data_IF_145207746537
#
_entry.id   IF_145207746537
#
_cell.length_a   1.000
_cell.length_b   1.000
_cell.length_c   1.000
_cell.angle_alpha   90.00
_cell.angle_beta   90.00
_cell.angle_gamma   90.00
#
_symmetry.space_group_name_H-M   'P 1'
#
loop_
_entity.id
_entity.type
_entity.pdbx_description
1 polymer ?
#
# COMPACT_ATOMS: atom_id res chain seq x y z
N UNK A 1 -2.81 -13.66 -4.60
CA UNK A 1 -1.42 -13.52 -4.14
C UNK A 1 -1.17 -15.10 -3.86
N UNK A 2 0.31 -15.43 -4.78
CA UNK A 2 0.99 -16.86 -4.30
C UNK A 2 2.18 -16.81 -3.92
N UNK A 3 2.80 -17.38 -3.05
CA UNK A 3 4.27 -18.08 -3.10
C UNK A 3 4.54 -18.72 -3.81
N UNK A 4 5.68 -18.32 -4.45
CA UNK A 4 6.40 -19.46 -5.23
C UNK A 4 7.76 -19.76 -4.76
N UNK A 5 8.00 -20.69 -4.35
CA UNK A 5 9.80 -20.98 -4.11
C UNK A 5 10.50 -21.61 -5.43
N UNK A 6 11.63 -20.98 -5.81
CA UNK A 6 12.31 -21.13 -7.17
C UNK A 6 12.99 -22.99 -6.91
N UNK A 7 13.57 -23.69 -7.63
CA UNK A 7 13.77 -24.94 -8.15
C UNK A 7 14.91 -25.24 -7.17
N UNK A 8 14.97 -26.05 -6.21
CA UNK A 8 15.81 -26.76 -5.32
C UNK A 8 17.49 -26.29 -6.16
N UNK A 9 17.66 -25.29 -4.60
CA UNK A 9 19.11 -24.73 -4.95
C UNK A 9 19.48 -23.13 -5.58
N UNK A 10 17.88 -22.60 -5.87
CA UNK A 10 17.92 -21.48 -6.51
C UNK A 10 17.59 -20.48 -5.11
N UNK A 11 18.01 -19.39 -5.22
CA UNK A 11 18.15 -18.74 -3.86
C UNK A 11 16.76 -17.38 -4.05
N UNK A 12 15.64 -17.78 -2.84
CA UNK A 12 14.82 -16.78 -3.41
C UNK A 12 13.06 -17.40 -3.21
N UNK A 13 12.49 -16.91 -2.46
CA UNK A 13 10.81 -17.13 -2.53
C UNK A 13 10.32 -15.83 -3.39
N UNK A 14 9.81 -16.08 -3.64
CA UNK A 14 8.86 -14.88 -4.67
C UNK A 14 7.41 -14.77 -4.22
N UNK A 15 6.61 -13.89 -5.04
CA UNK A 15 4.69 -13.40 -4.64
C UNK A 15 4.42 -13.05 -5.79
N UNK A 16 3.89 -14.71 -6.70
CA UNK A 16 3.02 -14.04 -7.77
C UNK A 16 1.88 -13.24 -7.76
N UNK A 17 1.48 -12.58 -8.13
CA UNK A 17 0.50 -11.67 -8.25
C UNK A 17 -1.16 -11.38 -9.52
N UNK A 18 -1.66 -12.17 -9.44
CA UNK A 18 -2.71 -12.35 -10.87
C UNK A 18 -3.89 -10.88 -10.34
N UNK A 19 -4.10 -10.13 -10.80
CA UNK A 19 -4.53 -9.13 -10.52
C UNK A 19 -6.27 -9.66 -11.56
N UNK A 20 -6.95 -8.82 -10.47
CA UNK A 20 -8.27 -9.03 -10.65
C UNK A 20 -8.71 -8.31 -12.18
N UNK A 21 -9.69 -8.80 -14.06
CA UNK A 21 -9.77 -8.43 -14.40
C UNK A 21 -10.18 -6.55 -14.34
N UNK A 22 -11.04 -6.30 -13.37
CA UNK A 22 -11.38 -4.94 -13.24
C UNK A 22 -10.07 -4.10 -12.43
N UNK A 23 -9.32 -4.56 -12.37
CA UNK A 23 -8.06 -3.65 -11.97
C UNK A 23 -7.90 -2.74 -12.95
N UNK A 24 -7.40 -1.84 -12.88
CA UNK A 24 -7.01 -0.58 -13.57
C UNK A 24 -5.47 -0.78 -13.59
N UNK A 25 -5.19 -0.97 -15.21
CA UNK A 25 -3.76 -0.99 -15.20
C UNK A 25 -3.33 0.65 -15.18
N UNK A 26 -3.47 1.17 -15.28
CA UNK A 26 -3.05 2.45 -14.52
C UNK A 26 -2.29 2.82 -13.21
N UNK A 27 -3.29 1.79 -12.44
CA UNK A 27 -2.89 1.76 -10.58
C UNK A 27 -1.69 0.58 -11.15
N UNK A 28 -1.47 -0.50 -11.61
CA UNK A 28 -1.09 -1.35 -11.35
C UNK A 28 0.24 -0.77 -12.20
N UNK A 29 0.51 0.08 -13.06
CA UNK A 29 2.07 0.97 -13.38
C UNK A 29 2.05 2.19 -12.45
N UNK A 30 1.71 2.84 -11.72
CA UNK A 30 1.47 3.48 -10.07
C UNK A 30 2.11 2.39 -9.81
N UNK A 31 1.50 1.35 -8.94
CA UNK A 31 2.19 0.52 -8.13
C UNK A 31 4.19 0.15 -8.55
N UNK A 32 3.83 -0.63 -10.21
CA UNK A 32 5.44 -0.65 -10.45
C UNK A 32 6.22 0.44 -10.40
N UNK A 33 5.87 1.65 -10.71
CA UNK A 33 6.86 2.51 -10.83
C UNK A 33 7.00 3.47 -9.14
N UNK A 34 6.45 3.10 -8.19
CA UNK A 34 6.18 3.21 -6.25
C UNK A 34 7.54 2.06 -6.68
N UNK A 35 7.66 1.37 -6.55
CA UNK A 35 8.57 -0.04 -6.40
C UNK A 35 10.05 0.12 -6.88
N UNK A 36 9.99 0.71 -8.20
CA UNK A 36 11.01 1.19 -9.04
C UNK A 36 11.53 2.63 -8.56
N UNK A 37 10.90 3.54 -8.31
CA UNK A 37 11.54 4.89 -7.49
C UNK A 37 11.99 4.22 -6.23
N UNK A 38 11.42 3.82 -5.45
CA UNK A 38 12.14 3.08 -3.70
C UNK A 38 13.17 2.40 -4.21
N UNK A 39 13.26 1.69 -5.13
CA UNK A 39 14.66 0.61 -5.49
C UNK A 39 15.79 1.58 -5.79
N UNK A 40 15.64 3.12 -6.55
CA UNK A 40 16.69 3.84 -6.58
C UNK A 40 17.25 5.11 -5.46
N UNK A 41 16.19 5.16 -4.35
CA UNK A 41 16.08 6.30 -3.99
C UNK A 41 16.77 6.13 -2.62
N UNK A 42 16.03 4.44 -2.24
CA UNK A 42 16.28 3.56 -0.89
C UNK A 42 16.61 2.41 -0.69
N UNK A 43 17.51 2.04 -1.82
CA UNK A 43 17.74 0.32 -2.02
C UNK A 43 17.75 -0.44 -0.47
N UNK A 44 17.95 -0.11 0.38
CA UNK A 44 18.26 -0.79 1.64
C UNK A 44 16.51 -0.52 2.08
N UNK A 45 16.04 -0.26 1.74
CA UNK A 45 14.55 0.23 2.42
C UNK A 45 13.96 -1.49 2.31
N UNK A 46 13.37 -2.14 3.39
CA UNK A 46 12.51 -3.72 3.33
C UNK A 46 11.63 -3.52 2.86
N UNK A 47 11.08 -3.49 1.55
CA UNK A 47 10.37 -3.35 0.71
C UNK A 47 10.39 -4.06 -0.12
N UNK A 48 8.96 -5.05 -0.97
CA UNK A 48 9.35 -5.96 -2.05
C UNK A 48 9.69 -5.30 -3.60
N UNK A 49 10.36 -6.03 -3.94
CA UNK A 49 11.25 -5.26 -5.25
C UNK A 49 10.63 -6.29 -6.83
N UNK A 50 9.88 -5.60 -7.89
CA UNK A 50 9.39 -6.37 -9.16
C UNK A 50 10.52 -7.00 -9.51
N UNK A 51 10.54 -8.10 -10.20
CA UNK A 51 10.94 -8.83 -10.74
C UNK A 51 10.43 -8.60 -12.29
N UNK A 52 11.43 -8.05 -13.39
CA UNK A 52 10.97 -8.23 -14.75
C UNK A 52 10.67 -9.71 -15.16
N UNK A 53 9.76 -9.64 -16.20
CA UNK A 53 9.55 -10.91 -16.94
C UNK A 53 10.72 -11.34 -17.63
N UNK A 54 11.15 -12.59 -18.77
CA UNK A 54 12.00 -12.51 -19.43
C UNK A 54 12.55 -11.40 -20.79
N UNK A 55 11.19 -10.64 -21.02
CA UNK A 55 11.50 -10.14 -21.96
C UNK A 55 11.60 -8.99 -21.92
N UNK A 56 11.92 -8.50 -20.23
CA UNK A 56 12.34 -7.31 -19.80
C UNK A 56 10.80 -6.34 -19.69
N UNK A 57 10.07 -7.24 -19.60
CA UNK A 57 8.68 -6.13 -18.94
C UNK A 57 8.09 -6.28 -17.96
N UNK A 58 7.66 -5.58 -17.14
CA UNK A 58 7.33 -5.15 -15.43
C UNK A 58 5.81 -6.84 -15.58
N UNK A 59 4.94 -6.29 -16.41
CA UNK A 59 4.07 -6.88 -15.99
C UNK A 59 3.52 -8.05 -17.60
N UNK A 60 3.35 -9.11 -17.16
CA UNK A 60 3.01 -10.72 -18.03
C UNK A 60 1.21 -10.55 -17.46
N UNK A 61 1.02 -10.91 -19.17
CA UNK A 61 -0.65 -10.96 -19.61
C UNK A 61 -0.64 -13.24 -19.41
N UNK A 62 -1.37 -13.05 -18.62
CA UNK A 62 -1.96 -14.65 -18.81
C UNK A 62 -3.43 -14.64 -19.53
N UNK A 63 -4.00 -15.61 -20.42
CA UNK A 63 -4.97 -15.42 -21.04
C UNK A 63 -5.76 -16.73 -19.88
N UNK A 64 -6.53 -15.83 -19.48
CA UNK A 64 -8.09 -17.11 -18.34
C UNK A 64 -9.22 -16.98 -19.29
N UNK A 65 -10.02 -17.79 -18.70
CA UNK A 65 -11.60 -17.99 -19.23
C UNK A 65 -12.69 -16.51 -19.45
N UNK A 66 -12.31 -15.62 -18.78
CA UNK A 66 -12.83 -14.49 -18.55
C UNK A 66 -12.17 -13.74 -18.81
N UNK A 67 -10.80 -13.70 -19.46
CA UNK A 67 -10.03 -12.66 -20.02
C UNK A 67 -8.43 -12.67 -19.97
N UNK A 68 -7.48 -11.45 -20.01
CA UNK A 68 -6.19 -11.54 -19.71
C UNK A 68 -6.02 -10.83 -18.44
N UNK A 69 -5.27 -11.88 -17.54
CA UNK A 69 -4.88 -11.04 -16.50
C UNK A 69 -3.89 -10.86 -16.42
N UNK A 70 -3.01 -9.31 -15.52
CA UNK A 70 -1.97 -8.62 -15.46
C UNK A 70 -1.81 -10.03 -14.68
N UNK A 71 -0.07 -10.09 -14.50
CA UNK A 71 0.45 -11.01 -13.65
C UNK A 71 2.05 -10.28 -13.61
N UNK A 72 2.32 -10.03 -11.78
CA UNK A 72 3.69 -9.83 -11.43
C UNK A 72 4.23 -10.23 -10.53
N UNK A 73 5.44 -10.69 -10.70
CA UNK A 73 6.68 -11.33 -9.65
C UNK A 73 6.68 -10.29 -9.00
N UNK A 74 6.81 -10.23 -7.67
CA UNK A 74 7.64 -9.46 -6.62
C UNK A 74 8.46 -10.74 -5.28
N UNK A 75 9.75 -10.08 -4.77
CA UNK A 75 10.90 -10.56 -4.20
C UNK A 75 9.50 -10.89 -3.02
N UNK A 76 9.54 -11.93 -2.26
CA UNK A 76 8.92 -12.44 -0.89
C UNK A 76 10.00 -11.45 0.18
N UNK A 77 9.34 -10.96 1.32
CA UNK A 77 9.83 -10.83 2.21
C UNK A 77 9.80 -11.54 3.78
N UNK A 78 10.73 -11.96 4.02
CA UNK A 78 10.98 -13.25 4.75
C UNK A 78 10.62 -12.77 6.38
N UNK A 79 9.53 -13.29 7.52
CA UNK A 79 9.14 -12.89 8.26
C UNK A 79 7.54 -13.53 8.79
N UNK A 80 7.65 -12.73 10.21
CA UNK A 80 5.97 -12.79 10.64
C UNK A 80 5.49 -11.57 10.06
N UNK A 81 3.92 -11.64 10.07
CA UNK A 81 3.43 -10.42 9.92
C UNK A 81 2.94 -9.93 11.14
N UNK A 82 2.75 -8.45 11.15
CA UNK A 82 3.33 -7.91 12.21
C UNK A 82 1.80 -8.22 13.63
N UNK A 83 0.90 -8.41 12.41
CA UNK A 83 -0.48 -9.06 13.67
C UNK A 83 -0.15 -10.69 14.11
N UNK A 84 0.43 -11.04 14.11
CA UNK A 84 0.82 -12.04 14.68
C UNK A 84 2.18 -11.92 15.50
N UNK A 85 3.09 -10.31 15.43
CA UNK A 85 4.07 -10.19 16.16
C UNK A 85 3.39 -9.59 17.91
N UNK A 86 4.08 -10.28 18.64
CA UNK A 86 3.74 -9.30 20.15
C UNK A 86 4.35 -8.11 19.73
N UNK A 87 2.75 -6.78 20.31
CA UNK A 87 3.72 -5.72 20.47
C UNK A 87 4.92 -5.01 21.21
N UNK A 88 5.85 -4.25 21.01
CA UNK A 88 6.49 -3.63 22.19
C UNK A 88 7.09 -2.28 21.56
N UNK A 89 7.79 -1.59 22.72
CA UNK A 89 8.04 -0.02 22.29
C UNK A 89 8.84 0.05 21.56
N UNK A 90 9.84 -1.02 21.34
CA UNK A 90 10.93 -0.72 20.12
C UNK A 90 10.42 -1.49 18.57
N UNK A 91 9.85 -2.02 19.04
CA UNK A 91 9.16 -2.43 17.44
C UNK A 91 8.27 -1.40 16.80
N UNK A 92 7.19 -0.49 17.55
CA UNK A 92 6.13 0.36 17.23
C UNK A 92 7.37 1.42 16.65
N UNK A 93 8.80 1.98 17.48
CA UNK A 93 9.68 2.98 17.27
C UNK A 93 9.80 2.18 16.13
N UNK A 94 10.76 1.38 15.59
CA UNK A 94 11.15 0.72 14.34
C UNK A 94 9.94 1.06 13.36
N UNK A 95 9.13 0.46 13.54
CA UNK A 95 7.86 0.69 12.71
C UNK A 95 7.31 2.36 12.47
N UNK A 96 7.58 3.54 13.11
CA UNK A 96 7.66 5.15 13.06
C UNK A 96 8.82 5.55 12.35
N UNK A 97 10.10 4.60 12.12
CA UNK A 97 11.43 4.52 12.35
C UNK A 97 10.80 4.79 9.76
N UNK A 98 10.38 3.13 10.20
CA UNK A 98 10.04 2.63 8.74
C UNK A 98 9.26 3.51 7.77
N UNK A 99 8.25 3.47 8.28
CA UNK A 99 7.11 4.58 8.02
C UNK A 99 7.78 6.06 7.43
N UNK A 100 8.23 6.56 8.45
CA UNK A 100 9.11 7.89 8.42
C UNK A 100 9.81 7.95 6.88
N UNK A 101 11.11 6.96 6.90
CA UNK A 101 12.29 6.81 5.84
C UNK A 101 10.89 6.18 4.52
N UNK A 102 9.86 5.66 4.47
CA UNK A 102 8.99 5.61 3.12
C UNK A 102 8.94 6.91 2.92
N UNK A 103 8.14 7.48 3.65
CA UNK A 103 7.47 9.09 3.18
C UNK A 103 8.77 9.51 2.99
N UNK A 104 9.84 9.77 2.95
CA UNK A 104 10.97 10.74 2.67
C UNK A 104 11.36 10.17 1.69
N UNK A 105 11.60 8.60 1.42
CA UNK A 105 11.99 8.34 0.00
C UNK A 105 10.56 8.20 -1.04
N UNK A 106 9.80 8.26 -0.81
CA UNK A 106 8.53 9.05 -1.82
C UNK A 106 7.98 10.42 -1.67
N UNK A 107 8.92 11.41 -1.41
CA UNK A 107 9.15 12.45 -1.27
C UNK A 107 9.36 13.20 -3.20
N UNK A 108 8.57 13.94 -3.58
CA UNK A 108 9.01 14.27 -5.25
C UNK A 108 8.63 12.97 -6.31
N UNK A 109 8.53 11.89 -5.39
CA UNK A 109 7.47 10.88 -6.67
C UNK A 109 6.25 11.31 -7.00
N UNK A 110 5.75 11.46 -8.46
CA UNK A 110 4.69 11.73 -8.86
C UNK A 110 4.06 10.68 -9.66
N UNK A 111 3.39 10.59 -10.20
CA UNK A 111 2.44 9.91 -11.41
C UNK A 111 0.88 10.12 -11.33
N UNK A 112 0.53 9.92 -12.57
CA UNK A 112 -0.84 10.30 -13.35
C UNK A 112 -1.71 9.63 -12.56
N UNK A 113 -1.54 8.41 -12.42
CA UNK A 113 -2.71 7.65 -11.91
C UNK A 113 -2.76 7.74 -10.12
N UNK A 114 -1.74 8.35 -9.56
CA UNK A 114 -1.90 8.82 -8.05
C UNK A 114 -2.97 9.80 -7.47
N UNK A 115 -3.24 10.62 -8.73
CA UNK A 115 -4.52 11.39 -8.26
C UNK A 115 -5.88 10.28 -8.62
N UNK A 116 -6.61 9.86 -7.57
CA UNK A 116 -7.44 8.93 -7.22
C UNK A 116 -8.85 9.50 -7.03
N UNK A 117 -9.39 10.62 -7.91
CA UNK A 117 -10.73 10.87 -7.36
C UNK A 117 -11.65 9.86 -7.23
N UNK A 118 -12.88 9.97 -6.19
CA UNK A 118 -13.35 9.19 -4.97
C UNK A 118 -13.03 7.79 -4.44
N UNK A 119 -11.51 8.02 -4.57
CA UNK A 119 -10.70 6.67 -3.32
C UNK A 119 -11.61 7.34 -1.88
N UNK A 120 -12.31 6.46 -1.36
CA UNK A 120 -12.99 6.13 0.09
C UNK A 120 -11.70 6.07 0.90
N UNK A 121 -11.17 5.91 0.57
CA UNK A 121 -9.36 5.53 1.35
C UNK A 121 -8.77 6.48 1.81
N UNK A 122 -8.77 7.56 0.37
CA UNK A 122 -8.17 8.70 0.76
C UNK A 122 -8.85 10.06 1.70
N UNK A 123 -8.35 10.40 2.45
CA UNK A 123 -8.84 11.27 3.98
C UNK A 123 -9.07 12.56 3.05
N UNK A 124 -8.66 13.12 1.56
CA UNK A 124 -9.67 14.23 0.94
C UNK A 124 -10.82 13.87 0.75
N UNK A 125 -11.65 12.36 0.69
CA UNK A 125 -12.69 12.01 0.16
C UNK A 125 -13.41 11.53 1.69
N UNK A 126 -12.64 11.66 3.04
CA UNK A 126 -13.64 11.71 3.77
C UNK A 126 -15.14 12.08 4.02
N UNK A 127 -15.31 13.20 3.44
CA UNK A 127 -16.84 13.74 3.71
C UNK A 127 -17.76 12.78 2.63
N UNK A 128 -17.20 12.15 1.59
CA UNK A 128 -17.79 11.42 0.82
C UNK A 128 -18.53 10.30 1.20
N UNK A 129 -18.09 9.90 2.89
CA UNK A 129 -18.85 8.58 3.93
C UNK A 129 -19.60 9.06 4.41
N UNK A 130 -20.08 10.84 4.50
CA UNK A 130 -21.01 11.02 5.56
C UNK A 130 -22.60 10.84 4.96
N UNK A 131 -23.15 10.41 3.87
CA UNK A 131 -24.16 10.00 3.84
C UNK A 131 -24.68 8.69 4.68
N UNK A 132 -23.38 7.77 4.65
CA UNK A 132 -23.79 6.67 5.10
C UNK A 132 -23.63 6.73 6.92
N UNK A 133 -23.73 7.56 7.37
CA UNK A 133 -23.61 7.45 8.87
C UNK A 133 -24.92 7.25 9.59
N UNK A 134 -25.80 7.31 8.91
CA UNK A 134 -26.95 6.77 9.22
C UNK A 134 -26.89 4.91 9.46
N UNK A 135 -26.17 4.26 8.77
CA UNK A 135 -25.61 3.22 8.58
C UNK A 135 -24.99 2.55 10.20
N UNK A 136 -24.22 3.49 10.71
CA UNK A 136 -23.36 3.47 11.91
C UNK A 136 -24.10 2.68 12.54
N UNK A 137 -24.11 1.78 13.91
CA UNK A 137 -24.78 1.30 14.76
C UNK A 137 -24.80 2.49 15.83
N UNK A 138 -26.60 2.42 16.32
CA UNK A 138 -27.10 3.66 16.63
C UNK A 138 -25.61 4.02 18.10
N UNK A 139 -24.86 3.47 19.07
CA UNK A 139 -24.21 4.15 20.04
C UNK A 139 -22.92 3.97 19.72
N UNK A 140 -22.59 4.07 18.19
CA UNK A 140 -21.07 4.82 17.76
C UNK A 140 -21.72 5.91 16.95
N UNK A 141 -23.22 6.18 16.90
CA UNK A 141 -23.19 7.21 15.63
C UNK A 141 -22.83 8.31 16.17
N UNK A 142 -22.89 8.84 17.34
CA UNK A 142 -22.99 10.35 17.68
C UNK A 142 -21.25 10.55 17.64
N UNK A 143 -20.60 9.74 18.26
CA UNK A 143 -19.08 9.75 17.90
C UNK A 143 -18.42 9.58 16.57
N UNK A 144 -18.58 8.83 15.90
CA UNK A 144 -18.60 9.36 14.23
C UNK A 144 -19.04 10.63 13.95
N UNK A 145 -20.52 10.90 14.08
CA UNK A 145 -20.79 12.37 13.57
C UNK A 145 -20.20 13.70 14.79
N UNK A 146 -19.13 13.53 15.63
CA UNK A 146 -18.41 14.60 16.23
C UNK A 146 -17.22 14.58 15.19
N UNK A 147 -16.75 12.97 14.81
CA UNK A 147 -15.66 13.28 13.54
C UNK A 147 -15.85 13.88 12.43
N UNK A 148 -16.69 13.42 11.79
CA UNK A 148 -17.38 14.32 10.97
C UNK A 148 -17.32 15.74 10.77
N UNK A 149 -17.97 16.30 11.88
CA UNK A 149 -17.95 17.64 12.39
C UNK A 149 -17.35 18.25 12.49
N UNK A 150 -15.70 17.86 13.07
CA UNK A 150 -14.33 18.07 13.39
C UNK A 150 -13.90 18.37 12.18
N UNK A 151 -13.80 17.40 11.40
CA UNK A 151 -13.22 17.35 10.22
C UNK A 151 -13.77 18.31 9.25
N UNK A 152 -14.54 18.55 9.12
CA UNK A 152 -15.33 20.19 8.31
C UNK A 152 -14.77 21.08 8.71
N UNK A 153 -14.92 21.25 10.32
CA UNK A 153 -13.98 22.24 11.04
C UNK A 153 -12.76 22.87 10.61
N UNK A 154 -12.23 21.44 11.42
CA UNK A 154 -10.94 21.69 11.11
C UNK A 154 -9.95 21.28 10.23
N UNK A 155 -9.84 20.29 9.45
CA UNK A 155 -9.13 19.41 8.87
C UNK A 155 -9.39 20.37 7.07
N UNK A 156 -10.59 20.36 6.62
CA UNK A 156 -11.23 20.41 5.16
C UNK A 156 -10.87 21.91 4.69
N UNK A 157 -10.90 22.87 5.55
CA UNK A 157 -10.34 24.27 5.35
C UNK A 157 -8.50 24.24 4.87
N UNK A 158 -7.88 23.38 5.89
CA UNK A 158 -6.45 23.29 5.60
C UNK A 158 -6.15 22.32 4.52
N UNK A 159 -7.11 21.13 4.07
CA UNK A 159 -6.35 20.48 3.01
C UNK A 159 -5.27 21.23 2.00
N UNK A 160 -6.08 22.23 1.11
CA UNK A 160 -5.25 22.74 0.07
C UNK A 160 -4.05 23.77 0.41
N UNK A 161 -3.69 23.70 2.02
CA UNK A 161 -2.32 24.30 2.50
C UNK A 161 -1.27 23.11 2.84
N UNK A 162 -1.71 21.55 2.41
CA UNK A 162 -1.10 20.86 3.26
C UNK A 162 -0.57 20.45 1.88
N UNK A 163 0.87 19.68 2.25
CA UNK A 163 1.67 19.06 1.05
C UNK A 163 1.07 17.83 0.33
N UNK A 164 0.64 17.75 -0.26
CA UNK A 164 0.43 15.96 -1.44
C UNK A 164 2.00 15.20 -1.36
N UNK A 165 1.50 13.94 -1.13
CA UNK A 165 2.45 13.07 -1.37
C UNK A 165 1.62 11.71 -1.69
N UNK A 166 2.55 11.04 -2.39
CA UNK A 166 2.22 9.49 -2.53
C UNK A 166 2.42 8.80 -1.40
N UNK A 167 1.51 8.16 -0.39
CA UNK A 167 1.46 7.72 0.46
C UNK A 167 1.07 6.26 0.44
N UNK A 168 1.90 5.22 1.68
CA UNK A 168 1.48 3.69 1.56
C UNK A 168 0.00 3.51 1.85
N UNK A 169 -0.73 4.89 2.92
CA UNK A 169 -2.17 4.64 2.94
C UNK A 169 -2.68 3.20 3.93
N UNK A 170 -2.21 1.90 3.47
CA UNK A 170 -2.74 0.90 4.31
C UNK A 170 -1.63 -0.58 5.02
N UNK A 171 -0.62 0.52 6.17
CA UNK A 171 0.31 0.14 6.35
C UNK A 171 -0.21 -0.43 8.11
N UNK A 172 -1.60 -1.47 7.56
CA UNK A 172 -2.07 -2.09 8.35
C UNK A 172 -1.28 -3.35 9.27
N UNK A 173 -1.91 -3.94 10.19
CA UNK A 173 -0.97 -5.35 10.95
C UNK A 173 -0.70 -6.26 10.26
N UNK A 174 -1.90 -6.47 9.12
CA UNK A 174 -1.58 -7.82 7.88
C UNK A 174 -1.21 -6.99 6.38
N UNK A 175 -0.17 -6.30 6.66
CA UNK A 175 0.68 -5.81 5.68
C UNK A 175 2.17 -5.39 5.65
N UNK A 176 2.62 -5.42 6.94
CA UNK A 176 3.76 -5.26 7.27
C UNK A 176 4.29 -6.52 8.43
N UNK A 177 5.38 -6.97 7.77
CA UNK A 177 6.39 -7.87 7.96
C UNK A 177 7.92 -7.63 8.90
N UNK A 178 7.82 -8.55 9.88
CA UNK A 178 8.49 -8.30 10.74
C UNK A 178 9.51 -9.26 10.86
N UNK A 179 10.97 -9.36 10.17
CA UNK A 179 11.74 -10.12 10.05
C UNK A 179 12.88 -10.34 11.59
N UNK A 180 12.93 -9.06 12.59
CA UNK A 180 13.91 -9.82 13.82
C UNK A 180 12.86 -9.06 15.40
N UNK A 181 13.94 -9.32 16.40
CA UNK A 181 13.52 -8.87 16.97
C UNK A 181 13.59 -7.07 17.05
N UNK A 182 12.70 -6.11 17.14
CA UNK A 182 12.55 -4.86 16.99
C UNK A 182 12.56 -4.32 15.19
N UNK A 183 12.45 -5.19 14.33
CA UNK A 183 13.19 -5.00 13.44
C UNK A 183 11.70 -4.43 12.65
#
# INVERSE_FOLDING_TARGET
NFLVEGPAGAAGAYVLKISNLAEDPAFLDLQNAVLDHLAKTDPDLGVQRLLPTRAGEKIARWPGPSGAHAVRVLTYLPGNLYSATPASPELLASLGGFMGRLSLALRGFGHPAAHRAGFLWNLDEAMALKPWLADVEASHRPMVAAIFARYEERVLPRLATLRAAVLHQDANDNNIVVSGPGD
#
